data_IF_341873612920
#
_entry.id   IF_341873612920
#
_cell.length_a   1.000
_cell.length_b   1.000
_cell.length_c   1.000
_cell.angle_alpha   90.00
_cell.angle_beta   90.00
_cell.angle_gamma   90.00
#
_symmetry.space_group_name_H-M   'P 1'
#
loop_
_entity.id
_entity.type
_entity.pdbx_description
1 polymer ?
#
# COMPACT_ATOMS: atom_id res chain seq x y z
N UNK A 1 -4.50 -11.70 -14.69
CA UNK A 1 -3.75 -11.15 -14.98
C UNK A 1 -3.14 -10.54 -16.40
N UNK A 2 -3.22 -11.29 -17.18
CA UNK A 2 -2.43 -10.75 -18.02
C UNK A 2 -3.52 -10.35 -19.51
N UNK A 3 -5.10 -11.01 -19.19
CA UNK A 3 -5.78 -9.76 -19.87
C UNK A 3 -5.82 -8.01 -19.28
N UNK A 4 -5.53 -8.05 -18.20
CA UNK A 4 -5.97 -7.15 -17.79
C UNK A 4 -4.63 -6.17 -18.09
N UNK A 5 -3.60 -6.97 -18.11
CA UNK A 5 -1.87 -6.00 -18.40
C UNK A 5 -2.40 -5.52 -19.97
N UNK A 6 -2.80 -6.51 -21.02
CA UNK A 6 -3.12 -6.12 -21.84
C UNK A 6 -4.14 -4.42 -22.13
N UNK A 7 -4.79 -4.44 -21.61
CA UNK A 7 -5.49 -3.49 -21.15
C UNK A 7 -4.96 -1.97 -20.72
N UNK A 8 -4.12 -2.30 -20.48
CA UNK A 8 -3.30 -1.26 -19.96
C UNK A 8 -3.40 -0.92 -18.06
N UNK A 9 -4.10 -1.81 -17.71
CA UNK A 9 -4.53 -2.17 -16.11
C UNK A 9 -2.84 -2.42 -15.33
N UNK A 10 -2.70 -1.46 -14.33
CA UNK A 10 -1.69 -1.80 -13.36
C UNK A 10 -1.98 -3.60 -12.15
N UNK A 11 -1.26 -4.11 -12.32
CA UNK A 11 -1.11 -4.78 -11.26
C UNK A 11 -0.05 -4.66 -9.98
N UNK A 12 -1.17 -4.88 -8.81
CA UNK A 12 -0.30 -4.20 -7.84
C UNK A 12 -0.46 -6.49 -6.74
N UNK A 13 -0.10 -6.10 -5.53
CA UNK A 13 0.32 -6.91 -4.48
C UNK A 13 -0.59 -6.78 -3.59
N UNK A 14 -1.35 -8.07 -2.93
CA UNK A 14 -2.04 -8.68 -2.20
C UNK A 14 -2.06 -9.40 -1.03
N UNK A 15 -0.66 -9.64 -0.85
CA UNK A 15 0.31 -11.03 -0.42
C UNK A 15 -0.12 -12.25 -0.81
N UNK A 16 0.85 -13.54 -0.74
CA UNK A 16 0.35 -14.94 -2.01
C UNK A 16 -0.81 -15.11 -0.72
N UNK A 17 -0.65 -15.73 0.56
CA UNK A 17 -1.70 -16.30 0.80
C UNK A 17 -2.71 -15.54 1.27
N UNK A 18 -2.96 -14.35 1.50
CA UNK A 18 -3.82 -13.49 2.23
C UNK A 18 -3.94 -13.22 3.67
N UNK A 19 -2.57 -12.95 3.82
CA UNK A 19 -2.47 -12.78 5.46
C UNK A 19 -1.95 -11.57 5.74
N UNK A 20 -2.85 -10.80 6.63
CA UNK A 20 -3.28 -10.04 7.60
C UNK A 20 -1.87 -9.29 7.54
N UNK A 21 -1.06 -9.84 8.27
CA UNK A 21 0.16 -9.87 8.96
C UNK A 21 1.65 -10.38 8.03
N UNK A 22 1.57 -9.79 7.12
CA UNK A 22 2.63 -10.74 5.95
C UNK A 22 3.80 -10.60 6.44
N UNK A 23 4.58 -12.10 6.21
CA UNK A 23 5.99 -11.96 6.44
C UNK A 23 6.88 -11.37 5.04
N UNK A 24 7.91 -11.34 5.35
CA UNK A 24 8.52 -11.21 3.90
C UNK A 24 8.20 -11.62 2.71
N UNK A 25 7.80 -12.94 3.03
CA UNK A 25 8.02 -14.36 1.93
C UNK A 25 6.39 -14.07 1.65
N UNK A 26 5.11 -13.35 2.50
CA UNK A 26 3.93 -13.28 1.88
C UNK A 26 3.80 -11.74 0.87
N UNK A 27 4.61 -10.86 0.94
CA UNK A 27 5.07 -9.42 0.06
C UNK A 27 5.34 -10.58 -1.21
N UNK A 28 6.79 -10.44 -0.44
CA UNK A 28 7.79 -10.93 -2.04
C UNK A 28 7.24 -12.20 -2.72
N UNK A 29 6.54 -13.21 -2.20
CA UNK A 29 5.82 -14.33 -2.86
C UNK A 29 5.02 -14.31 -3.81
N UNK A 30 4.28 -12.64 -3.59
CA UNK A 30 3.34 -12.39 -4.54
C UNK A 30 3.72 -11.25 -5.83
N UNK A 31 4.87 -10.93 -5.69
CA UNK A 31 5.39 -10.34 -6.78
C UNK A 31 6.46 -11.16 -7.59
N UNK A 32 7.22 -12.89 -7.19
CA UNK A 32 7.80 -13.27 -7.69
C UNK A 32 6.46 -13.87 -8.46
N UNK A 33 5.09 -14.51 -7.62
CA UNK A 33 4.15 -15.58 -8.09
C UNK A 33 4.17 -14.69 -9.99
N UNK A 34 3.71 -13.58 -9.95
CA UNK A 34 3.41 -12.56 -10.58
C UNK A 34 4.84 -12.17 -11.98
N UNK A 35 5.77 -12.50 -11.60
CA UNK A 35 6.76 -12.56 -12.30
C UNK A 35 6.95 -13.53 -13.07
N UNK A 36 7.20 -14.80 -12.64
CA UNK A 36 7.43 -16.01 -12.82
C UNK A 36 6.36 -16.92 -13.90
N UNK A 37 5.10 -16.46 -13.33
CA UNK A 37 3.85 -17.33 -13.72
C UNK A 37 2.60 -16.45 -14.98
N UNK A 38 3.11 -15.20 -14.57
CA UNK A 38 2.00 -14.34 -15.17
C UNK A 38 3.29 -13.13 -16.06
N UNK A 39 4.47 -13.29 -16.47
CA UNK A 39 5.44 -12.54 -16.59
C UNK A 39 5.00 -10.72 -16.42
N UNK A 40 4.75 -10.49 -15.28
CA UNK A 40 4.27 -9.20 -15.19
C UNK A 40 6.06 -8.99 -14.73
N UNK A 41 6.67 -7.89 -15.28
CA UNK A 41 7.97 -7.29 -14.96
C UNK A 41 7.71 -6.96 -13.59
N UNK A 42 8.83 -7.22 -12.75
CA UNK A 42 8.82 -7.06 -11.48
C UNK A 42 8.74 -5.54 -11.57
N UNK A 43 9.60 -4.71 -11.98
CA UNK A 43 9.59 -2.98 -11.77
C UNK A 43 8.10 -2.75 -11.89
N UNK A 44 7.16 -3.00 -12.96
CA UNK A 44 5.66 -2.74 -13.08
C UNK A 44 5.05 -3.09 -12.08
N UNK A 45 5.34 -3.98 -10.87
CA UNK A 45 4.49 -4.91 -9.48
C UNK A 45 4.84 -3.22 -8.18
N UNK A 46 4.04 -2.19 -8.36
CA UNK A 46 4.60 -1.55 -7.69
C UNK A 46 3.89 -1.21 -6.06
N UNK A 47 2.89 -1.43 -6.62
CA UNK A 47 1.53 -0.92 -5.08
C UNK A 47 1.25 -2.26 -4.69
N UNK A 48 1.09 -1.89 -3.78
CA UNK A 48 1.00 -2.98 -2.34
C UNK A 48 -0.65 -2.66 -1.41
N UNK A 49 -1.46 -3.68 -1.02
CA UNK A 49 -2.24 -3.56 -0.45
C UNK A 49 -2.37 -4.96 0.30
N UNK A 50 -2.65 -4.65 1.80
CA UNK A 50 -2.60 -5.48 3.07
C UNK A 50 -4.13 -6.06 2.88
N UNK A 51 -4.37 -7.73 3.32
CA UNK A 51 -5.25 -8.37 3.14
C UNK A 51 -5.92 -7.54 4.75
N UNK A 52 -7.39 -7.16 4.07
CA UNK A 52 -8.35 -6.99 5.56
C UNK A 52 -8.21 -5.49 5.88
N UNK A 53 -7.36 -4.48 5.45
CA UNK A 53 -6.71 -3.72 5.41
C UNK A 53 -6.20 -3.41 6.48
N UNK A 54 -5.26 -4.33 7.29
CA UNK A 54 -4.72 -5.16 8.01
C UNK A 54 -3.88 -4.35 8.45
N UNK A 55 -3.28 -3.00 8.74
CA UNK A 55 -2.22 -1.98 8.92
C UNK A 55 -0.70 -2.46 10.22
N UNK A 56 0.14 -2.27 9.88
CA UNK A 56 1.37 -2.88 10.56
C UNK A 56 2.33 -1.66 10.12
N UNK A 57 3.30 -1.08 11.10
CA UNK A 57 4.62 -0.44 10.81
C UNK A 57 5.44 -1.31 10.44
N UNK A 58 5.38 -2.78 10.58
CA UNK A 58 6.45 -3.84 10.21
C UNK A 58 6.21 -3.99 8.79
N UNK A 59 4.86 -3.73 8.41
CA UNK A 59 4.65 -4.40 6.75
C UNK A 59 5.03 -2.81 5.95
N UNK A 60 4.96 -2.16 6.08
CA UNK A 60 6.02 -0.74 5.82
C UNK A 60 6.63 -0.47 5.42
N UNK A 61 7.76 -0.81 6.74
CA UNK A 61 9.32 -1.13 6.25
C UNK A 61 9.77 -2.13 5.44
N UNK A 62 8.87 -3.40 5.34
CA UNK A 62 9.06 -4.72 4.47
C UNK A 62 8.79 -3.83 2.77
N UNK A 63 7.87 -3.02 2.94
CA UNK A 63 7.84 -2.84 1.66
C UNK A 63 8.94 -1.65 1.18
N UNK A 64 9.24 -0.88 2.14
CA UNK A 64 10.17 0.09 1.71
C UNK A 64 11.44 -1.22 1.41
N UNK A 65 12.07 -1.77 2.04
CA UNK A 65 13.02 -3.08 1.86
C UNK A 65 13.19 -3.55 0.63
N UNK A 66 12.12 -3.93 0.65
CA UNK A 66 11.83 -4.31 -0.59
C UNK A 66 11.05 -3.82 -2.21
N UNK A 67 11.70 -2.39 -1.97
CA UNK A 67 11.43 -1.49 -3.02
C UNK A 67 10.46 -0.83 -3.26
N UNK A 68 9.23 -1.37 -3.38
CA UNK A 68 7.62 -1.33 -3.74
C UNK A 68 7.30 0.57 -3.29
N UNK A 69 6.80 0.75 -4.26
CA UNK A 69 6.39 2.64 -4.53
C UNK A 69 5.47 3.14 -3.96
N UNK A 70 4.13 2.84 -3.13
CA UNK A 70 3.43 2.97 -2.60
C UNK A 70 2.49 2.07 -1.70
N UNK A 71 2.03 2.28 -0.45
CA UNK A 71 0.90 1.13 -0.02
C UNK A 71 -0.40 2.21 -0.11
N UNK A 72 -1.53 1.35 0.03
CA UNK A 72 -2.96 1.67 -0.31
C UNK A 72 -3.90 1.10 0.54
N UNK A 73 -3.28 0.50 2.02
CA UNK A 73 -3.83 -0.14 2.83
C UNK A 73 -4.64 1.05 3.94
N UNK A 74 -4.25 1.99 4.32
CA UNK A 74 -5.04 2.83 5.17
C UNK A 74 -5.93 3.30 4.78
N UNK A 75 -7.22 2.88 5.99
CA UNK A 75 -8.28 3.66 6.07
C UNK A 75 -8.23 5.14 6.96
N UNK A 76 -8.52 5.92 5.99
CA UNK A 76 -8.59 7.67 6.31
C UNK A 76 -10.09 8.12 6.70
N UNK A 77 -10.46 8.69 8.04
CA UNK A 77 -11.37 9.76 7.55
C UNK A 77 -11.46 10.97 7.31
N UNK A 78 -11.87 11.75 6.76
CA UNK A 78 -11.78 13.11 6.15
C UNK A 78 -11.32 13.69 7.05
N UNK A 79 -10.30 14.76 6.74
CA UNK A 79 -9.63 15.53 7.45
C UNK A 79 -10.75 16.63 8.87
N UNK A 80 -11.85 16.92 8.09
CA UNK A 80 -12.78 17.34 8.81
C UNK A 80 -13.64 16.83 9.80
N UNK A 81 -13.54 15.66 9.83
CA UNK A 81 -14.09 14.78 10.89
C UNK A 81 -15.49 14.32 9.74
N UNK A 82 -15.74 14.94 8.97
CA UNK A 82 -17.41 14.79 8.37
C UNK A 82 -17.28 14.22 7.13
N UNK A 83 -18.16 12.85 6.35
CA UNK A 83 -17.71 12.47 5.53
C UNK A 83 -18.32 12.91 4.39
N UNK A 84 -19.48 14.32 4.18
CA UNK A 84 -20.04 14.76 3.61
C UNK A 84 -19.85 16.07 2.30
N UNK A 85 -18.18 16.28 2.57
CA UNK A 85 -17.87 17.27 1.74
C UNK A 85 -17.31 17.21 0.57
N UNK A 86 -17.61 15.68 -0.32
CA UNK A 86 -17.29 15.63 -1.91
C UNK A 86 -16.09 15.66 -2.00
N UNK A 87 -15.68 14.92 -0.74
CA UNK A 87 -14.18 14.44 -0.79
C UNK A 87 -13.15 15.88 -0.91
N UNK A 88 -13.54 17.30 -0.79
CA UNK A 88 -12.79 18.40 -0.45
C UNK A 88 -11.64 18.42 1.11
N UNK A 89 -11.85 17.57 1.63
CA UNK A 89 -11.29 17.74 2.79
C UNK A 89 -10.76 15.82 2.68
N UNK A 90 -10.43 15.29 1.95
CA UNK A 90 -9.64 14.00 1.90
C UNK A 90 -8.30 13.79 1.30
N UNK A 91 -7.36 13.53 2.10
CA UNK A 91 -6.03 13.51 2.06
C UNK A 91 -5.84 13.16 0.70
N UNK A 92 -4.79 13.81 0.12
CA UNK A 92 -4.15 13.33 -1.16
C UNK A 92 -3.21 12.34 -0.65
N UNK A 93 -2.50 11.62 -1.58
CA UNK A 93 -1.80 10.66 -1.50
C UNK A 93 -0.61 11.56 -0.77
N UNK A 94 0.71 10.62 0.00
CA UNK A 94 1.42 11.71 0.41
C UNK A 94 2.42 10.71 0.65
N UNK A 95 4.25 11.10 1.06
CA UNK A 95 5.17 10.29 1.10
C UNK A 95 5.01 9.95 3.54
N UNK A 96 5.13 8.97 3.54
CA UNK A 96 5.22 8.74 4.93
C UNK A 96 6.88 9.09 4.81
N UNK A 97 7.56 10.13 4.80
CA UNK A 97 8.55 10.62 5.40
C UNK A 97 8.61 11.28 6.59
N UNK A 98 7.42 11.68 7.31
CA UNK A 98 6.90 12.08 8.04
C UNK A 98 5.88 11.29 8.98
N UNK A 99 5.84 11.44 9.86
CA UNK A 99 4.14 10.97 10.48
C UNK A 99 3.37 11.04 9.60
N UNK A 100 2.24 10.43 9.39
CA UNK A 100 1.31 10.42 8.64
C UNK A 100 0.02 11.47 9.37
N UNK A 101 -0.53 11.55 8.44
CA UNK A 101 -1.26 12.82 8.89
C UNK A 101 -2.64 12.18 10.03
N UNK A 102 -2.71 12.66 10.91
CA UNK A 102 -3.34 12.02 12.07
C UNK A 102 -4.49 11.74 12.00
N UNK A 103 -5.43 10.29 12.36
CA UNK A 103 -4.75 9.90 13.57
C UNK A 103 -4.43 8.90 13.66
N UNK A 104 -2.96 8.58 12.67
CA UNK A 104 -1.63 8.22 13.33
C UNK A 104 -1.56 8.12 13.91
N UNK A 105 -1.63 7.32 15.20
CA UNK A 105 -0.95 7.36 16.42
C UNK A 105 0.80 6.80 16.47
N UNK A 106 1.69 7.68 15.16
CA UNK A 106 2.56 7.25 15.22
C UNK A 106 3.58 8.49 15.72
N UNK A 107 4.81 7.36 16.06
CA UNK A 107 5.94 8.52 16.94
C UNK A 107 6.99 9.13 15.72
N UNK A 108 7.50 10.23 15.40
CA UNK A 108 8.75 10.33 14.31
C UNK A 108 9.11 9.20 13.99
N UNK A 109 10.18 8.31 14.84
CA UNK A 109 10.39 6.79 14.67
C UNK A 109 9.71 5.48 14.03
N UNK A 110 8.68 6.14 13.62
CA UNK A 110 7.39 5.09 12.81
C UNK A 110 7.51 5.59 11.32
N UNK A 111 8.46 6.98 10.84
CA UNK A 111 8.78 6.75 9.77
C UNK A 111 9.01 6.30 9.22
N UNK A 112 8.66 5.84 7.84
CA UNK A 112 8.73 5.15 6.46
C UNK A 112 9.34 6.13 5.19
N UNK A 113 10.89 6.64 5.24
CA UNK A 113 10.98 7.25 4.37
C UNK A 113 11.29 7.05 2.94
N UNK A 114 10.33 8.12 1.62
CA UNK A 114 10.02 7.37 0.58
C UNK A 114 9.12 6.38 -0.22
N UNK A 115 8.03 6.04 1.24
CA UNK A 115 7.01 5.07 1.12
C UNK A 115 5.76 5.96 0.68
N UNK A 116 5.21 6.03 -0.38
CA UNK A 116 3.99 6.66 -0.68
C UNK A 116 2.62 5.82 0.03
N UNK A 117 1.87 6.17 0.42
CA UNK A 117 0.58 6.25 0.92
C UNK A 117 -0.57 6.40 -0.10
N UNK A 118 -1.33 6.07 -0.76
CA UNK A 118 -2.79 5.93 -1.18
C UNK A 118 -3.88 5.81 -0.56
N UNK A 119 -4.46 6.85 0.54
CA UNK A 119 -4.88 6.66 1.88
C UNK A 119 -6.29 6.09 0.68
N UNK A 120 -6.99 5.40 1.10
CA UNK A 120 -8.45 4.96 1.47
C UNK A 120 -9.45 5.46 2.24
N UNK A 121 -10.42 6.54 1.50
CA UNK A 121 -11.12 6.97 2.17
C UNK A 121 -12.73 6.47 2.53
N UNK A 122 -12.79 6.58 3.85
CA UNK A 122 -14.20 5.98 5.09
C UNK A 122 -14.96 6.79 4.92
#
# INVERSE_FOLDING_TARGET
VNGLRRGGHEIATHTYGHTGNPTPIEIEGARAWLTDECGVPEEDIRGFRAPNLHRTQDTFLRLRELGFLYDSTVTEPPDSGTYSDGGRNNYWPYTMDECGPEPWRCEPSDAVPGLFEVPMWT
#
